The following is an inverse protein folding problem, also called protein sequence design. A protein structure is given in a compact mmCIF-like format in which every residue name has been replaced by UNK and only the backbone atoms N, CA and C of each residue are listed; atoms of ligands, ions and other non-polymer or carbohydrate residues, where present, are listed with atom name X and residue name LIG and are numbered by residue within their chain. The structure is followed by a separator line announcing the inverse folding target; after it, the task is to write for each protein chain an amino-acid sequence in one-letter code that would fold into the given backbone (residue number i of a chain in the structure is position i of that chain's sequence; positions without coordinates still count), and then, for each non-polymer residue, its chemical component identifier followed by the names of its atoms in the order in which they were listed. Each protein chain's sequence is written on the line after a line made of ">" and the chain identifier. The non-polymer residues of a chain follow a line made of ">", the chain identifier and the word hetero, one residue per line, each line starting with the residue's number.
data_IF_271818256383
#
_entry.id   IF_271818256383
#
_cell.length_a   1.000
_cell.length_b   1.000
_cell.length_c   1.000
_cell.angle_alpha   90.00
_cell.angle_beta   90.00
_cell.angle_gamma   90.00
#
_symmetry.space_group_name_H-M   'P 1'
#
loop_
_entity.id
_entity.type
_entity.pdbx_description
1 polymer ?
#
# COMPACT_ATOMS: atom_id res chain seq x y z
N UNK A 1 18.65 -20.34 12.28
CA UNK A 1 18.33 -21.15 11.78
C UNK A 1 16.48 -20.78 11.97
N UNK A 2 15.80 -20.41 13.10
CA UNK A 2 14.25 -20.33 13.13
C UNK A 2 13.92 -18.73 12.75
N UNK A 3 14.87 -17.83 12.13
CA UNK A 3 14.22 -16.36 12.02
C UNK A 3 14.42 -16.40 10.28
N UNK A 4 15.04 -17.62 9.58
CA UNK A 4 14.78 -17.83 8.13
C UNK A 4 13.73 -18.28 7.65
N UNK A 5 12.79 -19.53 8.09
CA UNK A 5 12.07 -20.29 8.07
C UNK A 5 10.45 -19.13 8.10
N UNK A 6 10.79 -18.51 9.61
CA UNK A 6 9.59 -17.66 9.77
C UNK A 6 9.40 -16.43 8.28
N UNK A 7 10.29 -16.17 7.91
CA UNK A 7 10.45 -14.59 7.10
C UNK A 7 9.66 -15.48 6.10
N UNK A 8 9.87 -16.25 5.36
CA UNK A 8 9.18 -16.85 4.10
C UNK A 8 7.59 -16.80 4.33
N UNK A 9 7.08 -17.46 6.15
CA UNK A 9 5.31 -17.28 5.85
C UNK A 9 5.08 -15.82 6.30
N UNK A 10 5.86 -14.93 6.78
CA UNK A 10 5.81 -13.29 6.87
C UNK A 10 5.52 -12.89 5.59
N UNK A 11 6.43 -12.83 4.31
CA UNK A 11 6.16 -12.84 3.38
C UNK A 11 5.32 -12.85 2.24
N UNK A 12 4.64 -14.34 2.67
CA UNK A 12 3.49 -15.23 2.26
C UNK A 12 2.21 -14.17 2.83
N UNK A 13 2.21 -14.03 4.50
CA UNK A 13 1.29 -13.49 4.45
C UNK A 13 1.04 -11.89 4.58
N UNK A 14 1.93 -11.12 4.18
CA UNK A 14 2.65 -9.72 3.40
C UNK A 14 1.79 -9.49 1.94
N UNK A 15 2.11 -10.34 1.35
CA UNK A 15 1.62 -10.49 0.16
C UNK A 15 0.18 -11.02 -0.26
N UNK A 16 -0.58 -11.88 0.88
CA UNK A 16 -1.90 -11.61 0.45
C UNK A 16 -2.84 -10.75 1.50
N UNK A 17 -2.46 -10.34 2.46
CA UNK A 17 -2.71 -8.86 2.94
C UNK A 17 -2.72 -7.75 2.02
N UNK A 18 -1.69 -7.56 1.25
CA UNK A 18 -1.28 -6.63 0.07
C UNK A 18 -2.54 -7.49 -0.90
N UNK A 19 -2.73 -8.36 -1.32
CA UNK A 19 -3.65 -8.31 -2.37
C UNK A 19 -5.08 -7.96 -1.53
N UNK A 20 -5.50 -8.22 -0.69
CA UNK A 20 -6.66 -7.98 0.22
C UNK A 20 -6.83 -6.58 0.46
N UNK A 21 -5.65 -5.86 0.91
CA UNK A 21 -5.93 -4.22 0.81
C UNK A 21 -5.97 -3.55 -0.95
N UNK A 22 -5.31 -4.09 -1.69
CA UNK A 22 -5.87 -3.62 -3.04
C UNK A 22 -7.23 -3.76 -3.38
N UNK A 23 -7.72 -5.17 -3.31
CA UNK A 23 -9.27 -5.37 -3.10
C UNK A 23 -10.61 -3.98 -2.90
N UNK A 24 -9.89 -4.25 -1.54
CA UNK A 24 -10.58 -3.28 -0.51
C UNK A 24 -10.70 -1.82 -1.00
N UNK A 25 -9.53 -1.33 -1.49
CA UNK A 25 -9.26 0.00 -1.61
C UNK A 25 -9.82 0.30 -3.12
N UNK A 26 -9.45 -0.45 -4.39
CA UNK A 26 -10.66 -0.56 -5.03
C UNK A 26 -11.88 -0.48 -5.09
N UNK A 27 -12.35 -1.39 -4.26
CA UNK A 27 -14.32 -0.98 -3.91
C UNK A 27 -14.34 0.07 -3.76
N UNK A 28 -13.70 0.27 -2.21
CA UNK A 28 -13.45 1.44 -1.89
C UNK A 28 -13.84 3.17 -3.13
N UNK A 29 -12.62 3.03 -3.98
CA UNK A 29 -12.79 4.15 -4.79
C UNK A 29 -13.89 3.80 -5.88
N UNK A 30 -14.56 2.67 -5.98
CA UNK A 30 -15.72 1.99 -7.10
C UNK A 30 -17.02 2.56 -6.58
N UNK A 31 -17.35 2.74 -5.28
CA UNK A 31 -18.42 2.84 -4.31
C UNK A 31 -18.41 4.51 -3.95
N UNK A 32 -17.50 4.88 -4.21
CA UNK A 32 -17.22 6.44 -3.99
C UNK A 32 -17.40 6.80 -5.51
N UNK A 33 -17.32 6.60 -6.05
CA UNK A 33 -17.71 7.29 -7.60
C UNK A 33 -18.70 7.89 -7.49
N UNK A 34 -19.93 7.51 -7.11
CA UNK A 34 -21.25 8.29 -7.02
C UNK A 34 -21.03 9.50 -6.44
N UNK A 35 -20.20 9.74 -5.38
CA UNK A 35 -20.20 10.77 -4.63
C UNK A 35 -19.45 12.02 -5.89
N UNK A 36 -18.96 11.65 -6.77
CA UNK A 36 -18.53 13.08 -7.71
C UNK A 36 -19.85 13.56 -8.34
N UNK A 37 -20.85 12.89 -7.92
CA UNK A 37 -22.27 13.69 -8.88
C UNK A 37 -23.34 14.05 -7.11
N UNK A 38 -22.18 14.03 -6.06
CA UNK A 38 -23.01 14.31 -4.95
C UNK A 38 -24.09 13.03 -4.55
N UNK A 39 -23.99 12.11 -4.49
CA UNK A 39 -25.02 11.22 -4.37
C UNK A 39 -24.47 10.04 -3.49
N UNK A 40 -24.90 10.25 -2.03
CA UNK A 40 -24.46 9.06 -0.91
C UNK A 40 -25.59 8.36 -0.50
N UNK A 41 -26.31 7.76 -1.74
CA UNK A 41 -27.33 6.13 -1.49
C UNK A 41 -26.44 4.78 -0.51
N UNK A 42 -24.88 4.94 -1.16
CA UNK A 42 -24.36 3.51 -0.42
C UNK A 42 -23.20 4.30 0.18
N UNK A 43 -23.41 5.01 1.04
CA UNK A 43 -22.82 5.79 2.33
C UNK A 43 -22.32 4.56 3.37
N UNK A 44 -23.80 3.94 3.92
CA UNK A 44 -23.30 3.27 4.75
C UNK A 44 -22.16 1.94 4.26
N UNK A 45 -21.86 2.05 2.33
CA UNK A 45 -20.93 0.59 2.17
C UNK A 45 -19.63 1.24 2.29
N UNK A 46 -19.84 2.61 2.21
CA UNK A 46 -18.05 3.27 2.12
C UNK A 46 -17.96 3.33 2.62
N UNK A 47 -18.87 3.56 4.50
CA UNK A 47 -18.05 3.32 5.68
C UNK A 47 -17.57 2.33 5.74
N UNK A 48 -18.13 0.87 5.56
CA UNK A 48 -17.11 -0.39 5.82
C UNK A 48 -16.25 -0.42 5.24
N UNK A 49 -16.05 -0.28 3.98
CA UNK A 49 -14.72 -0.38 3.09
C UNK A 49 -13.65 0.40 3.62
N UNK A 50 -14.59 2.12 3.76
CA UNK A 50 -13.02 2.74 4.78
C UNK A 50 -12.33 2.26 5.95
N UNK A 51 -13.22 1.49 6.68
CA UNK A 51 -12.82 1.08 7.88
C UNK A 51 -11.70 -0.14 7.88
N UNK A 52 -12.47 -0.81 6.34
CA UNK A 52 -11.88 -2.43 6.25
C UNK A 52 -10.50 -1.87 5.29
N UNK A 53 -10.29 -0.93 4.08
CA UNK A 53 -8.93 -0.53 3.96
C UNK A 53 -8.07 -0.06 5.02
N UNK A 54 -8.62 0.96 5.77
CA UNK A 54 -7.76 1.53 7.14
C UNK A 54 -7.03 0.15 8.11
N UNK A 55 -7.97 -0.82 8.14
CA UNK A 55 -7.35 -2.36 9.04
C UNK A 55 -6.10 -2.71 8.55
N UNK A 56 -6.81 -3.17 7.31
CA UNK A 56 -5.37 -3.87 5.92
C UNK A 56 -4.40 -3.22 5.66
N UNK A 57 -4.62 -2.10 5.70
CA UNK A 57 -3.55 -1.07 5.71
C UNK A 57 -2.65 -1.05 7.14
N UNK A 58 -3.12 -1.08 8.04
CA UNK A 58 -2.49 -1.01 9.07
C UNK A 58 -1.99 -2.54 9.39
N UNK A 59 -2.62 -3.26 9.38
CA UNK A 59 -2.02 -4.73 9.42
C UNK A 59 -0.72 -4.96 8.83
N UNK A 60 -0.80 -4.36 7.29
CA UNK A 60 0.36 -4.75 5.67
C UNK A 60 1.45 -3.90 6.08
N UNK A 61 1.06 -2.74 6.87
CA UNK A 61 2.07 -1.84 7.39
C UNK A 61 3.05 -2.72 8.76
N UNK A 62 2.03 -3.03 9.21
CA UNK A 62 2.91 -3.67 10.72
C UNK A 62 3.74 -5.26 10.63
N UNK A 63 2.98 -6.05 9.76
CA UNK A 63 3.78 -6.81 8.66
C UNK A 63 5.15 -6.09 8.17
N UNK A 64 4.72 -5.47 7.24
CA UNK A 64 6.34 -4.78 6.76
C UNK A 64 7.26 -4.53 7.62
N UNK A 65 6.97 -3.48 8.57
CA UNK A 65 7.56 -3.30 9.86
C UNK A 65 8.43 -4.50 10.34
N UNK A 66 8.07 -5.70 10.53
CA UNK A 66 8.16 -6.51 11.27
C UNK A 66 9.38 -7.37 10.37
N UNK A 67 9.19 -6.98 8.99
CA UNK A 67 10.15 -7.88 7.86
C UNK A 67 11.20 -6.78 7.64
N UNK A 68 10.95 -5.36 7.61
CA UNK A 68 12.46 -4.50 7.34
C UNK A 68 13.14 -5.01 7.91
N UNK A 69 13.38 -5.04 9.14
CA UNK A 69 15.02 -5.15 9.72
C UNK A 69 16.12 -6.07 9.06
N UNK A 70 15.02 -7.46 8.68
CA UNK A 70 15.86 -8.56 8.14
C UNK A 70 15.97 -7.88 6.06
N UNK A 71 15.09 -7.36 5.76
CA UNK A 71 15.35 -7.08 4.51
C UNK A 71 16.46 -6.38 4.52
N UNK A 72 16.45 -4.87 5.26
CA UNK A 72 17.76 -3.78 5.25
C UNK A 72 19.43 -4.22 5.44
N UNK A 73 19.01 -5.21 6.30
CA UNK A 73 20.43 -5.74 6.55
C UNK A 73 20.96 -6.77 5.35
N UNK A 74 20.04 -7.33 4.46
CA UNK A 74 20.48 -8.26 3.13
C UNK A 74 20.48 -7.44 2.18
N UNK A 75 19.95 -6.09 2.03
CA UNK A 75 19.60 -5.37 0.51
C UNK A 75 21.02 -4.34 0.72
N UNK A 76 21.57 -4.00 1.90
CA UNK A 76 22.40 -2.88 2.07
C UNK A 76 24.01 -4.18 2.02
N UNK A 77 23.59 -5.45 2.19
CA UNK A 77 25.04 -6.77 2.32
C UNK A 77 24.99 -6.37 0.92
N UNK A 78 23.83 -6.70 -0.10
CA UNK A 78 24.00 -7.47 -1.34
C UNK A 78 24.21 -6.48 -2.59
N UNK A 79 24.17 -4.90 -1.84
CA UNK A 79 24.50 -3.90 -2.74
C UNK A 79 25.28 -2.83 -2.38
N UNK A 80 25.84 -2.49 -1.44
CA UNK A 80 26.68 -1.49 -0.97
C UNK A 80 27.83 -1.82 -0.40
N UNK A 81 28.12 -3.59 0.25
CA UNK A 81 29.18 -4.38 0.78
C UNK A 81 29.88 -4.93 -0.54
N UNK A 82 29.42 -5.21 -1.99
CA UNK A 82 29.99 -5.89 -2.97
C UNK A 82 30.61 -5.03 -3.87
N UNK A 83 32.21 -4.81 -4.12
CA UNK A 83 32.74 -4.44 -4.70
C UNK A 83 32.61 -4.87 -6.20
N UNK A 84 31.96 -5.93 -6.59
CA UNK A 84 32.01 -6.58 -8.00
C UNK A 84 30.95 -6.51 -8.03
N UNK A 85 29.91 -6.32 -8.57
CA UNK A 85 29.30 -5.62 -9.14
C UNK A 85 29.08 -5.08 -10.36
N UNK A 86 29.21 -5.29 -11.49
CA UNK A 86 28.91 -4.89 -12.84
C UNK A 86 28.35 -3.70 -12.99
N UNK A 87 29.20 -2.28 -13.34
CA UNK A 87 28.25 -1.19 -13.64
C UNK A 87 26.86 -1.52 -14.14
N UNK A 88 26.37 -2.35 -15.47
CA UNK A 88 25.25 -2.44 -16.04
C UNK A 88 24.02 -2.46 -15.04
N UNK A 89 24.39 -3.75 -14.17
CA UNK A 89 23.59 -4.33 -13.04
C UNK A 89 23.81 -3.30 -11.99
N UNK A 90 24.51 -2.91 -11.72
CA UNK A 90 24.33 -1.24 -10.52
C UNK A 90 23.63 -0.45 -10.44
N UNK A 91 23.41 -0.14 -12.12
CA UNK A 91 22.63 1.00 -12.49
C UNK A 91 20.86 0.35 -12.34
N UNK A 92 20.94 -0.28 -12.67
CA UNK A 92 19.30 -0.94 -12.87
C UNK A 92 19.03 -1.61 -11.26
N UNK A 93 20.07 -1.97 -11.10
CA UNK A 93 19.41 -2.40 -9.20
C UNK A 93 19.90 -0.53 -8.53
N UNK A 94 19.93 -0.09 -9.19
CA UNK A 94 19.99 1.36 -7.99
C UNK A 94 18.95 2.27 -8.55
N UNK A 95 18.24 1.98 -9.37
CA UNK A 95 16.58 2.16 -9.96
C UNK A 95 15.89 1.62 -9.26
N UNK A 96 15.83 0.36 -9.12
CA UNK A 96 15.23 -0.77 -8.37
C UNK A 96 14.38 -0.14 -6.50
N UNK A 97 16.32 -0.01 -6.40
CA UNK A 97 16.00 0.54 -4.66
C UNK A 97 16.05 2.26 -4.97
N UNK A 98 15.50 2.92 -5.52
CA UNK A 98 15.00 4.23 -5.71
C UNK A 98 13.30 4.26 -5.25
N UNK A 99 12.66 2.80 -6.35
CA UNK A 99 11.69 2.55 -6.63
C UNK A 99 11.35 2.08 -5.30
N UNK A 100 11.57 1.12 -4.77
CA UNK A 100 11.42 0.90 -3.07
C UNK A 100 11.36 2.06 -2.19
N UNK A 101 12.43 3.15 -2.10
CA UNK A 101 12.24 3.88 -1.19
C UNK A 101 10.94 4.98 -1.57
N UNK A 102 10.59 5.54 -2.84
CA UNK A 102 9.77 6.16 -3.21
C UNK A 102 8.10 5.09 -2.71
N UNK A 103 8.27 4.45 -2.68
CA UNK A 103 7.20 3.12 -2.69
C UNK A 103 6.87 2.88 -1.14
N UNK A 104 7.83 3.19 0.19
CA UNK A 104 8.09 3.23 1.00
C UNK A 104 7.03 4.39 1.86
N UNK A 105 7.67 5.39 1.21
CA UNK A 105 6.63 7.00 1.24
C UNK A 105 5.58 7.41 1.11
N UNK A 106 5.01 6.37 -0.73
CA UNK A 106 3.72 6.50 -1.13
C UNK A 106 3.00 6.06 0.17
N UNK A 107 3.73 4.44 0.50
CA UNK A 107 2.59 3.65 1.39
C UNK A 107 2.14 4.00 2.69
N UNK A 108 3.53 5.30 3.17
CA UNK A 108 3.12 5.94 4.66
C UNK A 108 1.71 6.82 4.24
N UNK A 109 2.16 7.39 3.12
CA UNK A 109 1.23 8.64 2.86
C UNK A 109 0.20 8.23 2.70
N UNK A 110 -0.37 6.87 1.60
CA UNK A 110 -1.65 5.93 1.16
C UNK A 110 -1.94 5.94 2.73
N UNK A 111 -1.16 5.11 4.21
CA UNK A 111 -1.87 4.94 5.46
C UNK A 111 -2.42 6.14 6.20
N UNK A 112 -2.15 7.07 6.12
CA UNK A 112 -2.57 8.15 6.65
C UNK A 112 -3.42 8.53 5.96
N UNK A 113 -3.81 8.90 4.71
CA UNK A 113 -4.91 9.04 4.01
C UNK A 113 -5.75 8.00 4.31
N UNK A 114 -5.93 7.59 4.24
CA UNK A 114 -6.70 6.05 4.75
C UNK A 114 -7.58 5.78 5.63
N UNK A 115 -6.58 6.32 7.15
CA UNK A 115 -6.90 7.04 8.12
C UNK A 115 -8.25 7.74 8.40
N UNK A 116 -7.23 8.72 8.05
CA UNK A 116 -8.26 10.17 7.75
C UNK A 116 -9.35 10.03 7.24
N UNK A 117 -9.34 9.37 6.12
CA UNK A 117 -10.65 8.82 5.25
C UNK A 117 -11.53 8.25 5.88
N UNK A 118 -11.03 7.04 6.63
CA UNK A 118 -11.88 6.04 7.80
C UNK A 118 -12.58 7.23 8.90
N UNK A 119 -12.07 8.34 9.09
CA UNK A 119 -12.20 8.92 10.32
C UNK A 119 -13.58 10.10 9.78
N UNK A 120 -13.00 10.92 8.79
CA UNK A 120 -13.99 11.28 8.14
C UNK A 120 -15.25 10.78 7.57
N UNK A 121 -15.35 9.68 7.18
CA UNK A 121 -16.46 9.09 6.12
C UNK A 121 -17.67 8.15 7.68
N UNK A 122 -16.90 7.68 8.63
CA UNK A 122 -17.06 7.76 9.98
C UNK A 122 -18.06 8.74 10.84
N UNK A 123 -17.55 10.24 10.97
CA UNK A 123 -17.80 11.30 11.51
C UNK A 123 -18.97 11.66 10.46
N UNK A 124 -18.66 11.47 9.23
CA UNK A 124 -20.01 12.42 8.36
C UNK A 124 -20.95 11.72 8.19
N UNK A 125 -22.32 12.55 8.21
CA UNK A 125 -23.87 11.86 7.96
C UNK A 125 -24.56 12.89 7.12
N UNK A 126 -24.30 12.14 5.93
CA UNK A 126 -24.73 13.67 4.64
C UNK A 126 -26.06 13.71 4.26
N UNK A 127 -26.88 13.02 5.42
CA UNK A 127 -28.34 12.83 5.74
C UNK A 127 -28.62 14.69 6.72
N UNK A 128 -27.30 14.63 7.60
CA UNK A 128 -27.67 16.12 8.32
C UNK A 128 -26.20 17.18 8.03
N UNK A 129 -25.17 16.83 7.78
CA UNK A 129 -24.16 17.61 7.23
C UNK A 129 -24.05 18.28 6.33
N UNK A 130 -24.69 17.96 5.08
CA UNK A 130 -24.88 17.82 3.84
C UNK A 130 -23.81 17.64 2.96
N UNK A 131 -23.64 17.25 1.47
CA UNK A 131 -22.92 16.72 0.73
C UNK A 131 -21.72 17.57 -0.14
N UNK A 132 -21.60 18.78 -0.15
CA UNK A 132 -20.36 19.18 -0.42
C UNK A 132 -19.22 19.06 -0.71
N UNK A 133 -19.00 17.80 0.83
CA UNK A 133 -17.51 17.21 1.02
C UNK A 133 -17.48 15.69 -0.01
N UNK A 134 -18.53 15.80 -0.86
CA UNK A 134 -18.33 13.93 -1.35
C UNK A 134 -17.32 13.96 -2.26
N UNK A 135 -17.32 14.95 -3.23
CA UNK A 135 -16.47 15.03 -4.00
C UNK A 135 -14.77 14.71 -3.66
N UNK A 136 -14.73 15.34 -2.32
CA UNK A 136 -13.17 15.10 -1.76
C UNK A 136 -13.05 13.84 -1.26
N UNK A 137 -14.17 13.85 -0.80
CA UNK A 137 -13.77 11.96 0.06
C UNK A 137 -13.55 10.82 -1.39
N UNK A 138 -14.15 11.29 -1.98
CA UNK A 138 -13.88 10.73 -3.65
C UNK A 138 -12.43 10.15 -3.95
N UNK A 139 -11.98 12.25 -4.04
CA UNK A 139 -10.63 12.21 -4.25
C UNK A 139 -9.65 11.41 -3.69
N UNK A 140 -9.91 11.36 -2.11
CA UNK A 140 -9.32 10.67 -1.45
C UNK A 140 -9.37 9.00 -1.28
N UNK A 141 -10.21 8.55 -1.41
CA UNK A 141 -10.28 6.97 -1.91
C UNK A 141 -9.72 6.89 -3.01
N UNK A 142 -10.02 7.63 -4.22
CA UNK A 142 -8.56 7.29 -5.24
C UNK A 142 -7.74 7.66 -5.16
N UNK A 143 -7.25 8.70 -4.29
CA UNK A 143 -5.50 8.71 -4.05
C UNK A 143 -4.99 7.39 -3.30
N UNK A 144 -5.62 6.52 -2.01
CA UNK A 144 -5.47 5.81 -1.27
C UNK A 144 -5.31 4.41 -2.62
N UNK A 145 -6.57 4.38 -3.03
CA UNK A 145 -6.23 3.08 -4.37
C UNK A 145 -4.89 3.16 -5.38
N UNK A 146 -4.78 4.17 -5.46
CA UNK A 146 -3.83 4.88 -6.78
C UNK A 146 -2.50 3.89 -5.72
N UNK A 147 -1.87 4.83 -4.44
CA UNK A 147 -0.87 3.96 -3.63
C UNK A 147 -0.62 2.52 -3.36
N UNK A 148 -2.27 2.05 -2.99
CA UNK A 148 -1.98 0.74 -3.05
C UNK A 148 -1.37 0.04 -4.40
N UNK A 149 -1.80 0.30 -5.37
CA UNK A 149 -2.05 0.01 -6.77
C UNK A 149 -0.57 0.18 -6.83
N UNK A 150 0.18 1.57 -6.81
CA UNK A 150 1.64 1.48 -6.90
C UNK A 150 2.50 0.70 -6.23
N UNK A 151 2.26 0.40 -4.96
CA UNK A 151 3.24 -0.51 -4.26
C UNK A 151 2.86 -1.41 -4.74
N UNK A 152 1.60 -2.64 -4.94
CA UNK A 152 1.85 -3.91 -5.33
C UNK A 152 2.20 -4.07 -6.57
N UNK A 153 2.02 -2.77 -7.75
CA UNK A 153 2.88 -2.77 -9.05
C UNK A 153 4.45 -2.93 -8.14
N UNK A 154 5.10 -2.33 -7.64
CA UNK A 154 6.49 -2.00 -7.33
C UNK A 154 6.73 -3.34 -6.53
N UNK A 155 6.20 -3.62 -5.63
CA UNK A 155 6.64 -4.97 -4.89
C UNK A 155 6.37 -6.64 -5.95
N UNK A 156 5.47 -6.27 -7.06
CA UNK A 156 5.74 -7.14 -8.34
C UNK A 156 6.97 -7.17 -9.06
N UNK A 157 7.03 -6.03 -9.44
CA UNK A 157 8.78 -5.67 -9.94
C UNK A 157 9.38 -6.20 -9.70
N UNK A 158 9.35 -5.72 -8.18
CA UNK A 158 10.58 -5.89 -7.45
C UNK A 158 10.97 -7.23 -7.43
N UNK A 159 10.04 -8.42 -7.03
CA UNK A 159 9.78 -9.99 -6.75
C UNK A 159 10.54 -10.41 -8.22
N UNK A 160 9.91 -10.05 -9.18
CA UNK A 160 10.05 -10.75 -10.41
C UNK A 160 11.81 -10.41 -10.90
N UNK A 161 12.30 -9.08 -10.64
CA UNK A 161 13.89 -8.71 -10.84
C UNK A 161 14.94 -9.93 -10.34
N UNK A 162 14.23 -10.37 -9.35
CA UNK A 162 15.17 -11.14 -8.20
C UNK A 162 14.88 -12.76 -8.48
N UNK A 163 13.54 -13.07 -9.20
CA UNK A 163 13.61 -14.29 -10.11
C UNK A 163 14.10 -14.66 -11.12
N UNK A 164 14.61 -13.49 -11.73
CA UNK A 164 15.79 -13.61 -13.27
C UNK A 164 16.97 -13.67 -12.79
N UNK A 165 17.21 -12.76 -11.58
CA UNK A 165 18.81 -13.16 -11.54
C UNK A 165 19.56 -13.94 -10.57
N UNK A 166 18.38 -15.27 -10.19
CA UNK A 166 19.14 -16.44 -9.41
C UNK A 166 19.10 -17.77 -10.33
#
# INVERSE_FOLDING_TARGET
>A
MLLADSARWWLVAHAIVGGALVGAATHMAVWTRSYWRRDTARHRGVRRFAVLTAALFALNFAIGLAIYPVYKVRVRVAYLDDPGAALPLYETTSRVARWFDVKEHAIAIGFAVAVALAAIVLAWRPSRDGRDIAPAVAGLAWLVCAATWFAAIVGLVTTSYRAIGS
#
